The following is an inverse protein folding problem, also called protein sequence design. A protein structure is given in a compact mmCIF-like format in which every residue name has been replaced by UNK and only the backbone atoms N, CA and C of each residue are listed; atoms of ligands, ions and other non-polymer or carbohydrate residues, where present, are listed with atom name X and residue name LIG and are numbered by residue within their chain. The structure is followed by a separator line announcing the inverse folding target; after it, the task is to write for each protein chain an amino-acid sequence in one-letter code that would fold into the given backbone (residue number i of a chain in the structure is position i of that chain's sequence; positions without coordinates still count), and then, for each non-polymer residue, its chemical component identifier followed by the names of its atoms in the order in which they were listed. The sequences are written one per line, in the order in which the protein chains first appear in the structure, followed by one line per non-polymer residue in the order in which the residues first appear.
data_IF_461486134465
#
_entry.id   IF_461486134465
#
_cell.length_a   1.000
_cell.length_b   1.000
_cell.length_c   1.000
_cell.angle_alpha   90.00
_cell.angle_beta   90.00
_cell.angle_gamma   90.00
#
_symmetry.space_group_name_H-M   'P 1'
#
loop_
_entity.id
_entity.type
_entity.pdbx_description
1 polymer ?
#
# COMPACT_ATOMS: atom_id res chain seq x y z
N UNK A 1 -6.83 -29.62 9.82
CA UNK A 1 -7.77 -29.17 9.89
C UNK A 1 -7.91 -27.80 8.93
N UNK A 2 -7.21 -27.19 8.03
CA UNK A 2 -7.46 -26.39 7.63
C UNK A 2 -8.84 -25.19 7.85
N UNK A 3 -8.73 -23.58 8.73
CA UNK A 3 -10.32 -23.24 9.07
C UNK A 3 -10.08 -22.22 7.39
N UNK A 4 -11.19 -22.56 6.77
CA UNK A 4 -11.57 -22.20 5.58
C UNK A 4 -12.39 -20.88 5.55
N UNK A 5 -11.62 -19.85 5.27
CA UNK A 5 -12.25 -18.47 4.85
C UNK A 5 -13.91 -18.83 4.80
N UNK A 6 -14.85 -18.03 5.06
CA UNK A 6 -16.19 -17.97 5.13
C UNK A 6 -16.48 -17.96 3.63
N UNK A 7 -15.74 -17.12 2.95
CA UNK A 7 -15.78 -16.15 1.48
C UNK A 7 -15.34 -17.88 0.63
N UNK A 8 -14.68 -18.53 0.55
CA UNK A 8 -14.41 -20.00 0.32
C UNK A 8 -15.20 -20.96 0.50
N UNK A 9 -15.91 -21.17 1.58
CA UNK A 9 -17.16 -21.86 1.90
C UNK A 9 -18.00 -21.86 1.00
N UNK A 10 -18.62 -20.44 0.86
CA UNK A 10 -20.11 -20.08 0.51
C UNK A 10 -19.58 -20.23 -1.38
N UNK A 11 -18.82 -19.99 -1.49
CA UNK A 11 -17.81 -19.96 -2.93
C UNK A 11 -17.96 -21.79 -3.60
N UNK A 12 -17.58 -22.27 -2.66
CA UNK A 12 -17.97 -23.77 -2.88
C UNK A 12 -19.28 -24.51 -3.02
N UNK A 13 -20.22 -24.27 -1.89
CA UNK A 13 -21.35 -24.53 -1.91
C UNK A 13 -22.39 -23.96 -2.73
N UNK A 14 -22.03 -22.70 -3.83
CA UNK A 14 -22.33 -21.92 -4.80
C UNK A 14 -22.27 -22.85 -6.40
N UNK A 15 -21.19 -22.98 -6.32
CA UNK A 15 -20.56 -23.50 -7.68
C UNK A 15 -21.05 -25.42 -7.27
N UNK A 16 -21.33 -26.28 -5.94
CA UNK A 16 -21.93 -27.59 -5.88
C UNK A 16 -23.28 -27.24 -6.24
N UNK A 17 -23.93 -25.63 -6.74
CA UNK A 17 -24.79 -25.80 -6.78
C UNK A 17 -26.34 -26.05 -5.55
N UNK A 18 -25.81 -26.27 -4.45
CA UNK A 18 -26.05 -25.85 -3.27
C UNK A 18 -27.14 -24.48 -2.64
N UNK A 19 -26.71 -23.73 -3.24
CA UNK A 19 -26.75 -22.48 -2.60
C UNK A 19 -26.75 -21.21 -4.03
N UNK A 20 -27.73 -21.24 -3.85
CA UNK A 20 -27.45 -19.27 -5.33
C UNK A 20 -26.85 -18.19 -4.71
N UNK A 21 -25.76 -17.77 -4.69
CA UNK A 21 -25.35 -16.78 -4.12
C UNK A 21 -25.52 -15.43 -5.34
N UNK A 22 -25.85 -14.28 -4.65
CA UNK A 22 -26.14 -12.59 -5.44
C UNK A 22 -24.89 -12.69 -6.24
N UNK A 23 -25.04 -11.74 -7.32
CA UNK A 23 -23.95 -11.09 -8.33
C UNK A 23 -23.42 -10.16 -7.15
N UNK A 24 -21.41 -10.16 -7.41
CA UNK A 24 -21.22 -9.48 -6.96
C UNK A 24 -21.43 -7.73 -6.78
N UNK A 25 -21.73 -6.77 -5.58
CA UNK A 25 -22.40 -5.68 -5.64
C UNK A 25 -21.02 -5.04 -6.01
N UNK A 26 -20.05 -4.95 -6.27
CA UNK A 26 -18.83 -4.04 -5.97
C UNK A 26 -17.78 -4.62 -6.87
N UNK A 27 -17.22 -4.16 -7.78
CA UNK A 27 -15.93 -4.72 -8.39
C UNK A 27 -14.50 -4.78 -7.23
N UNK A 28 -13.46 -5.65 -7.72
CA UNK A 28 -12.25 -5.83 -6.56
C UNK A 28 -12.00 -4.45 -6.84
N UNK A 29 -11.68 -3.75 -5.50
CA UNK A 29 -10.85 -2.71 -5.44
C UNK A 29 -9.42 -2.89 -5.39
N UNK A 30 -8.98 -4.51 -5.95
CA UNK A 30 -7.25 -4.72 -5.56
C UNK A 30 -6.70 -4.19 -7.11
N UNK A 31 -7.63 -3.23 -7.89
CA UNK A 31 -7.04 -2.59 -9.08
C UNK A 31 -5.73 -2.43 -9.05
N UNK A 32 -4.98 -2.58 -9.77
CA UNK A 32 -3.41 -2.40 -10.38
C UNK A 32 -3.52 -0.47 -10.00
N UNK A 33 -4.00 0.07 -9.43
CA UNK A 33 -3.70 1.31 -9.39
C UNK A 33 -1.89 1.98 -8.49
N UNK A 34 -1.44 2.07 -9.18
CA UNK A 34 -0.02 2.69 -9.13
C UNK A 34 -0.35 4.20 -8.73
N UNK A 35 0.76 4.90 -7.88
CA UNK A 35 0.63 6.50 -7.06
C UNK A 35 1.02 7.33 -8.43
N UNK A 36 0.49 7.92 -8.85
CA UNK A 36 1.08 9.04 -9.71
C UNK A 36 2.23 9.80 -9.05
N UNK A 37 3.37 9.76 -9.84
CA UNK A 37 4.45 10.59 -9.85
C UNK A 37 4.13 11.87 -10.38
N UNK A 38 4.79 13.13 -8.87
CA UNK A 38 4.73 14.46 -9.04
C UNK A 38 6.04 15.04 -9.00
N UNK A 39 5.97 16.39 -8.90
CA UNK A 39 7.19 16.98 -8.51
C UNK A 39 8.09 17.40 -7.70
N UNK A 40 6.87 16.74 -6.47
CA UNK A 40 7.50 16.79 -5.20
C UNK A 40 7.99 15.85 -4.73
N UNK A 41 8.46 14.62 -5.38
CA UNK A 41 9.37 13.50 -5.07
C UNK A 41 10.30 13.45 -5.87
N UNK A 42 10.68 14.73 -7.10
CA UNK A 42 11.59 14.61 -7.37
C UNK A 42 12.96 14.42 -7.22
N UNK A 43 14.06 14.13 -7.50
CA UNK A 43 15.39 14.32 -7.02
C UNK A 43 16.13 15.48 -6.68
N UNK A 44 16.38 15.43 -5.54
CA UNK A 44 17.01 16.31 -5.39
C UNK A 44 18.68 16.64 -5.09
N UNK A 45 19.31 17.88 -4.56
CA UNK A 45 20.57 17.88 -4.31
C UNK A 45 20.80 16.70 -3.82
N UNK A 46 21.86 16.28 -4.67
CA UNK A 46 22.91 15.09 -3.19
C UNK A 46 23.34 15.60 -2.00
N UNK A 47 22.92 14.43 -0.94
CA UNK A 47 23.03 15.07 0.23
C UNK A 47 24.73 14.66 -0.08
N UNK A 48 25.75 15.62 0.66
CA UNK A 48 27.12 15.65 0.29
C UNK A 48 27.86 15.80 2.17
N UNK A 49 28.63 14.75 2.25
CA UNK A 49 29.17 14.68 3.74
C UNK A 49 28.95 13.39 4.43
N UNK A 50 29.84 13.88 5.43
CA UNK A 50 30.20 12.63 6.19
C UNK A 50 28.82 11.59 6.85
N UNK A 51 28.31 10.74 7.73
CA UNK A 51 27.14 10.46 8.29
C UNK A 51 27.39 11.85 9.50
N UNK A 52 28.09 12.24 10.17
CA UNK A 52 28.04 13.09 11.39
C UNK A 52 27.56 14.35 10.92
N UNK A 53 27.37 14.61 9.67
CA UNK A 53 27.32 15.77 9.07
C UNK A 53 25.40 15.77 8.99
N UNK A 54 24.66 14.48 9.25
CA UNK A 54 23.49 14.46 8.72
C UNK A 54 22.99 14.34 10.62
N UNK A 55 22.52 16.01 10.63
CA UNK A 55 21.91 16.40 12.47
C UNK A 55 20.93 14.95 12.39
N UNK A 56 20.31 15.85 13.80
CA UNK A 56 18.74 14.08 14.19
C UNK A 56 18.10 14.26 12.95
N UNK A 57 17.76 13.03 12.70
CA UNK A 57 16.78 12.08 11.83
C UNK A 57 15.26 12.22 12.82
N UNK A 58 14.20 13.05 11.84
CA UNK A 58 12.89 12.93 12.84
C UNK A 58 12.01 11.76 12.36
N UNK A 59 11.38 11.27 12.89
CA UNK A 59 10.46 10.09 12.07
C UNK A 59 9.05 10.91 11.97
N UNK A 60 8.57 11.54 11.07
CA UNK A 60 7.51 12.13 10.78
C UNK A 60 5.97 10.69 10.76
N UNK A 61 5.51 10.91 11.89
CA UNK A 61 4.14 9.91 11.29
C UNK A 61 3.42 10.47 10.07
N UNK A 62 2.88 9.68 9.20
CA UNK A 62 1.70 9.58 8.27
C UNK A 62 0.93 9.25 8.96
N UNK A 63 0.06 10.96 8.78
CA UNK A 63 -1.36 11.06 9.41
C UNK A 63 -2.49 11.49 8.43
N UNK A 64 -2.56 11.77 7.52
CA UNK A 64 -3.30 12.36 6.68
C UNK A 64 -3.39 11.59 5.19
N UNK A 65 -4.42 12.20 4.37
CA UNK A 65 -4.58 12.03 2.79
C UNK A 65 -2.97 12.21 2.13
N UNK A 66 -2.75 13.36 2.46
CA UNK A 66 -1.59 14.01 1.52
C UNK A 66 -0.41 13.50 1.59
N UNK A 67 0.17 13.51 2.77
CA UNK A 67 1.49 12.24 3.64
C UNK A 67 1.02 11.28 3.20
N UNK A 68 -0.10 10.42 2.95
CA UNK A 68 -0.06 8.73 2.62
C UNK A 68 0.02 9.37 1.22
N UNK A 69 -0.23 10.30 0.75
CA UNK A 69 -0.25 9.81 -1.43
C UNK A 69 1.63 9.98 -1.19
N UNK A 70 2.56 11.51 -0.22
CA UNK A 70 3.60 11.45 -0.48
C UNK A 70 4.36 9.99 -0.18
N UNK A 71 4.32 9.67 0.36
CA UNK A 71 4.81 8.55 1.17
C UNK A 71 4.29 7.34 -0.19
N UNK A 72 3.32 7.11 -0.64
CA UNK A 72 3.07 6.23 -1.76
C UNK A 72 3.90 6.66 -2.84
N UNK A 73 4.07 7.59 -3.26
CA UNK A 73 4.75 8.18 -4.09
C UNK A 73 6.70 7.91 -4.03
N UNK A 74 6.94 8.36 -3.10
CA UNK A 74 8.21 7.92 -2.77
C UNK A 74 8.62 6.67 -2.74
N UNK A 75 8.00 5.67 -2.00
CA UNK A 75 7.44 3.77 -2.92
C UNK A 75 8.08 3.60 -3.92
N UNK A 76 6.68 4.21 -4.57
CA UNK A 76 7.15 3.98 -5.66
C UNK A 76 8.25 4.38 -6.60
N UNK A 77 8.83 5.34 -6.74
CA UNK A 77 9.42 6.18 -7.34
C UNK A 77 10.96 5.33 -6.81
N UNK A 78 11.26 5.35 -5.27
CA UNK A 78 12.67 4.81 -4.63
C UNK A 78 12.65 3.19 -4.41
N UNK A 79 11.79 2.86 -4.10
CA UNK A 79 11.82 1.22 -3.76
C UNK A 79 11.72 0.63 -4.53
N UNK A 80 13.02 -0.62 -4.75
CA UNK A 80 13.31 -1.02 -5.47
C UNK A 80 12.18 -2.30 -6.48
N UNK A 81 11.01 -2.38 -4.71
CA UNK A 81 10.03 -3.10 -5.33
C UNK A 81 8.86 -2.18 -6.10
N UNK A 82 8.90 -0.93 -6.47
CA UNK A 82 8.12 -0.34 -6.23
C UNK A 82 6.83 0.02 -5.08
N UNK A 83 5.87 0.58 -5.37
CA UNK A 83 4.46 0.33 -4.54
C UNK A 83 3.68 -0.56 -5.13
N UNK A 84 3.33 -1.58 -3.60
CA UNK A 84 2.07 -2.56 -3.92
C UNK A 84 1.38 -2.36 -2.71
N UNK A 85 0.10 -1.90 -2.68
CA UNK A 85 -1.04 -2.36 -1.77
C UNK A 85 -1.00 -3.38 -0.89
N UNK A 86 -0.62 -3.15 0.26
CA UNK A 86 0.48 -3.21 1.33
C UNK A 86 -0.93 -3.92 2.92
N UNK A 87 -0.87 -5.16 2.66
CA UNK A 87 -1.89 -5.91 2.98
C UNK A 87 -2.03 -5.50 4.90
N UNK A 88 -3.64 -5.27 5.70
CA UNK A 88 -3.57 -5.10 7.00
C UNK A 88 -3.37 -3.60 7.41
N UNK A 89 -3.52 -3.07 8.78
CA UNK A 89 -3.39 -2.38 9.24
C UNK A 89 -1.35 -1.66 9.46
N UNK A 90 -1.47 -0.56 8.69
CA UNK A 90 -0.31 -0.16 9.18
C UNK A 90 -0.37 1.30 9.68
N UNK A 91 1.33 1.04 10.36
CA UNK A 91 2.18 2.48 10.48
C UNK A 91 3.22 3.12 9.55
N UNK A 92 3.02 4.07 9.33
CA UNK A 92 3.79 4.57 8.24
C UNK A 92 4.54 6.40 8.67
N UNK A 93 6.15 6.12 8.13
CA UNK A 93 6.81 7.14 8.58
C UNK A 93 7.46 7.75 7.11
N UNK A 94 7.48 9.35 7.36
CA UNK A 94 8.69 10.43 6.65
C UNK A 94 9.87 10.38 7.59
N UNK A 95 10.49 10.69 6.90
CA UNK A 95 11.97 11.46 7.29
C UNK A 95 12.17 12.84 7.22
#
# INVERSE_FOLDING_TARGET
MEALSARVGLLRLHRDGLIELPPPTWKNGNGRWRPQLTPATDPGAPVVGTRRDLGALTLLRVAGPKDSRLWNELIERYHYLGYTPLPGAQIRYLI
#
